data_IF_260909369221
#
_entry.id   IF_260909369221
#
_cell.length_a   1.000
_cell.length_b   1.000
_cell.length_c   1.000
_cell.angle_alpha   90.00
_cell.angle_beta   90.00
_cell.angle_gamma   90.00
#
_symmetry.space_group_name_H-M   'P 1'
#
loop_
_entity.id
_entity.type
_entity.pdbx_description
1 polymer ?
#
# COMPACT_ATOMS: atom_id res chain seq x y z
N UNK A 1 -0.08 3.38 -27.44
CA UNK A 1 -1.97 2.66 -27.64
C UNK A 1 -2.00 1.50 -26.23
N UNK A 2 -2.58 2.57 -25.38
CA UNK A 2 -3.38 2.17 -24.45
C UNK A 2 -4.42 0.92 -24.88
N UNK A 3 -4.78 -0.03 -25.48
CA UNK A 3 -5.58 -1.30 -25.80
C UNK A 3 -6.49 -1.46 -24.87
N UNK A 4 -6.18 -0.68 -23.59
CA UNK A 4 -7.02 -1.16 -21.81
C UNK A 4 -7.69 0.35 -21.77
N UNK A 5 -8.72 0.97 -21.71
CA UNK A 5 -9.42 2.07 -20.89
C UNK A 5 -8.84 2.03 -19.93
N UNK A 6 -8.27 3.49 -19.63
CA UNK A 6 -7.55 3.98 -18.81
C UNK A 6 -8.22 3.36 -17.37
N UNK A 7 -7.55 2.99 -16.87
CA UNK A 7 -8.36 2.23 -15.03
C UNK A 7 -7.88 3.32 -14.27
N UNK A 8 -8.61 3.32 -13.28
CA UNK A 8 -8.54 4.78 -12.33
C UNK A 8 -7.31 4.07 -11.38
N UNK A 9 -6.52 5.02 -10.84
CA UNK A 9 -5.32 4.73 -9.89
C UNK A 9 -5.38 4.05 -8.97
N UNK A 10 -6.67 4.16 -8.05
CA UNK A 10 -7.18 2.85 -6.93
C UNK A 10 -7.32 1.63 -7.75
N UNK A 11 -8.03 1.25 -8.99
CA UNK A 11 -8.22 0.17 -9.26
C UNK A 11 -6.58 -0.55 -9.51
N UNK A 12 -5.71 0.16 -10.43
CA UNK A 12 -4.23 0.03 -10.65
C UNK A 12 -3.65 -0.25 -9.08
N UNK A 13 -3.88 0.03 -7.95
CA UNK A 13 -3.54 -0.05 -6.97
C UNK A 13 -4.18 -0.97 -6.40
N UNK A 14 -5.20 -1.45 -6.61
CA UNK A 14 -5.37 -2.64 -5.72
C UNK A 14 -4.75 -3.70 -6.67
N UNK A 15 -5.16 -3.88 -8.24
CA UNK A 15 -4.44 -5.12 -8.86
C UNK A 15 -2.82 -5.92 -8.43
N UNK A 16 -2.10 -4.35 -7.92
CA UNK A 16 -0.86 -4.16 -7.55
C UNK A 16 -0.66 -4.81 -6.43
N UNK A 17 -1.36 -4.79 -5.06
CA UNK A 17 -1.29 -5.22 -3.87
C UNK A 17 -1.78 -7.18 -3.95
N UNK A 18 -3.06 -6.98 -4.78
CA UNK A 18 -3.51 -8.66 -4.89
C UNK A 18 -2.54 -9.23 -5.49
N UNK A 19 -1.96 -9.05 -6.45
CA UNK A 19 -0.98 -9.74 -6.94
C UNK A 19 0.60 -9.64 -6.10
N UNK A 20 0.69 -8.81 -5.12
CA UNK A 20 1.64 -9.22 -4.02
C UNK A 20 1.66 -9.84 -2.80
N UNK A 21 0.24 -10.43 -2.82
CA UNK A 21 -0.35 -10.95 -1.55
C UNK A 21 -0.43 -12.48 -2.57
N UNK A 22 -0.92 -12.22 -3.43
CA UNK A 22 -1.24 -14.16 -4.08
C UNK A 22 1.09 -14.18 -3.56
N UNK A 23 1.61 -13.83 -4.64
CA UNK A 23 2.88 -13.48 -4.46
C UNK A 23 3.62 -14.25 -3.39
N UNK A 24 3.41 -13.30 -1.97
CA UNK A 24 3.59 -13.59 -0.70
C UNK A 24 2.86 -15.34 -0.51
N UNK A 25 1.54 -15.23 -0.58
CA UNK A 25 0.45 -16.75 -0.25
C UNK A 25 1.27 -17.76 -1.00
N UNK A 26 1.91 -17.68 -1.60
CA UNK A 26 2.12 -19.20 -2.95
C UNK A 26 3.63 -19.48 -2.42
N UNK A 27 4.41 -17.97 -1.94
CA UNK A 27 5.45 -18.54 -0.94
C UNK A 27 5.86 -18.40 0.60
N UNK A 28 4.75 -18.50 1.26
CA UNK A 28 4.38 -18.05 2.25
C UNK A 28 5.74 -18.63 3.51
N UNK A 29 6.00 -19.61 2.91
CA UNK A 29 7.17 -20.26 4.35
C UNK A 29 8.07 -19.35 4.09
N UNK A 30 9.03 -19.21 3.02
CA UNK A 30 10.27 -19.12 2.74
C UNK A 30 10.09 -17.42 2.93
N UNK A 31 8.65 -16.44 2.81
CA UNK A 31 8.52 -15.46 2.96
C UNK A 31 8.68 -14.98 4.71
N UNK A 32 7.50 -16.08 5.49
CA UNK A 32 7.97 -15.60 6.50
C UNK A 32 9.52 -15.75 7.41
N UNK A 33 10.33 -16.98 6.72
CA UNK A 33 11.58 -17.41 7.39
C UNK A 33 12.40 -15.60 7.01
N UNK A 34 12.42 -15.25 6.20
CA UNK A 34 12.86 -14.35 5.38
C UNK A 34 12.73 -12.41 6.20
N UNK A 35 11.12 -12.54 6.66
CA UNK A 35 10.91 -11.52 7.59
C UNK A 35 11.00 -11.52 9.00
N UNK A 36 11.47 -13.07 9.53
CA UNK A 36 11.39 -12.88 10.74
C UNK A 36 12.58 -12.41 11.34
N UNK A 37 12.84 -12.32 12.86
CA UNK A 37 13.95 -11.64 13.26
C UNK A 37 15.35 -11.35 12.89
N UNK A 38 15.82 -13.14 12.69
CA UNK A 38 16.60 -13.51 12.29
C UNK A 38 17.01 -13.77 10.66
N UNK A 39 16.06 -12.86 9.61
CA UNK A 39 15.89 -13.33 8.88
C UNK A 39 16.69 -11.85 7.73
N UNK A 40 16.58 -11.93 6.22
CA UNK A 40 17.29 -10.95 5.68
C UNK A 40 16.92 -9.94 5.43
N UNK A 41 17.74 -8.93 6.25
CA UNK A 41 17.31 -7.26 5.98
C UNK A 41 16.99 -7.23 4.35
N UNK A 42 18.10 -7.74 3.64
CA UNK A 42 18.40 -7.20 2.19
C UNK A 42 16.50 -7.46 1.56
N UNK A 43 16.56 -8.97 2.20
CA UNK A 43 14.90 -9.06 1.21
C UNK A 43 13.96 -7.90 1.30
N UNK A 44 13.90 -7.86 2.88
CA UNK A 44 12.61 -6.74 3.23
C UNK A 44 12.81 -5.27 2.51
N UNK A 45 14.08 -5.26 2.71
CA UNK A 45 14.24 -3.83 1.71
C UNK A 45 14.25 -3.98 0.49
N UNK A 46 14.93 -5.12 -0.73
CA UNK A 46 14.04 -5.10 -2.01
C UNK A 46 12.70 -5.13 -2.15
N UNK A 47 12.14 -5.63 -1.60
CA UNK A 47 10.43 -6.00 -1.64
C UNK A 47 10.06 -4.40 -1.29
N UNK A 48 10.38 -3.77 0.03
CA UNK A 48 9.73 -2.14 0.24
C UNK A 48 10.54 -1.28 -0.97
N UNK A 49 12.02 -1.57 -1.77
CA UNK A 49 11.83 -0.88 -3.13
C UNK A 49 11.15 -1.39 -3.94
N UNK A 50 10.54 -2.43 -3.61
CA UNK A 50 9.64 -2.59 -5.21
C UNK A 50 8.59 -2.18 -4.83
N UNK A 51 7.69 -2.34 -3.86
CA UNK A 51 6.85 -1.87 -3.60
C UNK A 51 6.77 0.06 -3.83
N UNK A 52 8.01 0.56 -3.07
CA UNK A 52 7.94 1.92 -3.10
C UNK A 52 7.91 2.22 -4.51
N UNK A 53 8.83 2.27 -5.40
CA UNK A 53 8.75 2.43 -7.02
C UNK A 53 7.58 2.32 -7.64
N UNK A 54 6.86 1.08 -7.31
CA UNK A 54 5.47 0.85 -7.97
C UNK A 54 4.42 1.91 -7.63
N UNK A 55 4.45 1.75 -6.72
CA UNK A 55 3.15 3.25 -5.60
C UNK A 55 3.44 4.61 -5.84
N UNK A 56 4.66 4.84 -6.04
CA UNK A 56 5.00 6.14 -6.68
C UNK A 56 4.79 6.39 -7.78
N UNK A 57 4.82 5.30 -9.05
CA UNK A 57 4.40 5.75 -10.45
C UNK A 57 3.21 6.40 -10.54
N UNK A 58 2.38 5.29 -9.79
CA UNK A 58 1.12 5.05 -9.38
C UNK A 58 0.09 6.33 -9.20
N UNK A 59 1.10 6.96 -7.76
CA UNK A 59 0.68 7.82 -7.08
C UNK A 59 1.12 9.58 -8.46
N UNK A 60 2.02 9.47 -9.45
CA UNK A 60 2.30 9.99 -9.93
C UNK A 60 1.21 10.57 -11.66
N UNK A 61 0.62 9.42 -11.59
CA UNK A 61 -0.49 9.06 -12.59
C UNK A 61 -1.90 10.33 -12.28
N UNK A 62 -1.81 10.81 -11.20
CA UNK A 62 -2.99 11.70 -10.52
C UNK A 62 -3.50 11.74 -9.30
N UNK A 63 -3.07 10.63 -8.28
CA UNK A 63 -3.50 10.28 -7.25
C UNK A 63 -3.37 11.51 -6.45
N UNK A 64 -2.18 12.37 -6.55
CA UNK A 64 -1.14 13.56 -5.50
C UNK A 64 -1.33 14.44 -5.86
N UNK A 65 -1.88 15.09 -6.63
CA UNK A 65 -1.83 16.51 -7.40
C UNK A 65 -2.13 17.33 -6.55
N UNK A 66 -2.76 16.99 -5.54
CA UNK A 66 -3.46 18.09 -4.43
C UNK A 66 -3.02 17.52 -2.78
N UNK A 67 -2.30 16.57 -2.65
CA UNK A 67 -2.19 15.73 -1.77
C UNK A 67 -0.62 16.99 -1.37
N UNK A 68 -1.08 17.96 0.22
CA UNK A 68 0.23 18.49 0.66
C UNK A 68 1.14 17.41 1.35
N UNK A 69 2.43 17.94 1.81
CA UNK A 69 3.13 17.02 2.81
C UNK A 69 3.37 15.60 2.07
N UNK A 70 3.17 15.28 0.91
CA UNK A 70 3.17 14.31 -0.14
C UNK A 70 4.46 13.11 0.49
N UNK A 71 5.72 13.92 0.65
CA UNK A 71 7.02 12.95 1.38
C UNK A 71 6.46 12.02 2.20
N UNK A 72 5.91 12.51 3.50
CA UNK A 72 5.49 11.86 4.76
C UNK A 72 4.46 10.85 4.31
N UNK A 73 3.29 11.07 3.83
CA UNK A 73 2.49 10.60 3.45
C UNK A 73 3.06 9.31 2.66
N UNK A 74 3.60 9.03 1.89
CA UNK A 74 4.19 8.09 1.33
C UNK A 74 5.04 7.31 2.21
N UNK A 75 5.78 7.56 3.17
CA UNK A 75 6.51 6.77 4.03
C UNK A 75 5.68 6.82 5.20
N UNK A 76 4.78 6.85 5.25
CA UNK A 76 3.95 6.79 6.04
C UNK A 76 3.13 5.18 5.25
N UNK A 77 2.68 5.10 4.38
CA UNK A 77 1.83 4.32 3.25
C UNK A 77 2.75 3.24 3.09
N UNK A 78 4.05 3.43 2.78
CA UNK A 78 4.89 2.11 2.52
C UNK A 78 5.51 1.72 4.49
N UNK A 79 5.60 2.21 4.65
CA UNK A 79 5.80 1.44 6.00
C UNK A 79 4.73 0.99 6.79
N UNK A 80 3.58 1.27 6.74
CA UNK A 80 2.53 0.79 7.20
C UNK A 80 1.79 -0.68 6.15
N UNK A 81 2.41 -0.31 4.79
CA UNK A 81 1.92 -1.63 3.70
C UNK A 81 3.06 -2.66 4.38
N UNK A 82 4.09 -2.21 4.61
CA UNK A 82 5.11 -3.30 4.54
C UNK A 82 5.43 -4.17 6.10
N UNK A 83 3.98 -3.10 7.04
CA UNK A 83 3.97 -4.06 8.38
C UNK A 83 2.87 -4.74 7.95
N UNK A 84 1.96 -4.61 7.50
CA UNK A 84 0.29 -5.12 7.62
C UNK A 84 1.14 -6.38 6.63
N UNK A 85 2.16 -6.33 5.52
CA UNK A 85 2.39 -7.60 4.49
C UNK A 85 3.07 -8.67 5.79
N UNK A 86 4.19 -7.96 6.82
CA UNK A 86 4.60 -9.30 7.85
C UNK A 86 3.61 -9.25 8.37
N UNK A 87 2.85 -8.79 9.13
CA UNK A 87 1.51 -9.22 10.26
C UNK A 87 0.51 -10.75 9.59
N UNK A 88 0.29 -10.23 8.18
CA UNK A 88 -0.71 -11.00 7.50
C UNK A 88 0.02 -12.23 7.23
N UNK A 89 1.45 -12.22 6.77
CA UNK A 89 2.40 -13.51 6.58
C UNK A 89 1.93 -14.52 7.95
N UNK A 90 2.15 -14.03 9.00
CA UNK A 90 2.10 -14.95 10.31
C UNK A 90 0.74 -15.09 10.76
N UNK A 91 -0.34 -14.34 10.18
CA UNK A 91 -1.31 -14.49 10.79
C UNK A 91 -2.05 -16.12 10.57
N UNK A 92 -1.93 -16.46 11.69
CA UNK A 92 -2.92 -17.87 11.45
C UNK A 92 -4.43 -17.81 10.93
N UNK A 93 -5.29 -16.46 10.97
CA UNK A 93 -6.19 -16.63 10.66
C UNK A 93 -6.27 -15.69 9.11
N UNK A 94 -5.38 -15.31 8.48
CA UNK A 94 -4.99 -14.37 7.37
C UNK A 94 -6.08 -14.74 6.32
N UNK A 95 -6.69 -13.20 6.14
CA UNK A 95 -7.38 -13.16 5.30
C UNK A 95 -6.86 -13.53 3.65
N UNK A 96 -8.22 -13.61 2.50
CA UNK A 96 -7.51 -13.96 1.31
C UNK A 96 -6.97 -12.73 0.43
N UNK A 97 -6.02 -12.76 0.13
CA UNK A 97 -5.35 -12.12 -0.98
C UNK A 97 -6.16 -10.73 -1.34
N UNK A 98 -6.96 -11.04 -1.90
CA UNK A 98 -7.92 -10.16 -2.60
C UNK A 98 -8.55 -9.22 -1.26
N UNK A 99 -8.96 -10.24 -0.44
CA UNK A 99 -9.54 -8.82 0.50
C UNK A 99 -8.48 -8.19 1.47
N UNK A 100 -7.10 -9.04 1.56
CA UNK A 100 -6.12 -7.95 2.23
C UNK A 100 -5.84 -6.70 0.79
N UNK A 101 -5.75 -6.94 -0.45
CA UNK A 101 -5.51 -5.87 -1.63
C UNK A 101 -6.54 -4.76 -1.26
N UNK A 102 -7.75 -5.13 -1.05
CA UNK A 102 -8.71 -4.00 -0.97
C UNK A 102 -8.67 -3.32 0.56
N UNK A 103 -8.22 -4.04 1.69
CA UNK A 103 -8.11 -3.67 2.87
C UNK A 103 -6.71 -2.26 2.44
N UNK A 104 -5.55 -3.02 1.88
CA UNK A 104 -4.32 -2.33 2.10
C UNK A 104 -4.41 -0.66 1.12
N UNK A 105 -5.47 -1.03 -0.39
CA UNK A 105 -5.77 0.08 -0.85
C UNK A 105 -7.09 0.99 -0.52
N UNK A 106 -7.85 0.63 0.37
CA UNK A 106 -8.88 1.60 1.24
C UNK A 106 -7.93 2.70 2.76
N UNK A 107 -6.90 1.74 2.89
CA UNK A 107 -6.16 2.32 4.06
C UNK A 107 -5.48 3.54 3.24
N UNK A 108 -4.73 3.61 2.21
CA UNK A 108 -3.71 4.06 1.06
C UNK A 108 -4.92 5.33 0.78
N UNK A 109 -5.64 4.87 -0.34
CA UNK A 109 -6.69 6.19 -0.54
C UNK A 109 -6.92 6.54 0.48
N UNK A 110 -7.58 6.28 1.89
CA UNK A 110 -8.03 7.27 2.67
C UNK A 110 -7.07 7.86 3.52
N UNK A 111 -5.67 7.35 3.48
CA UNK A 111 -4.81 8.69 3.62
C UNK A 111 -4.75 9.85 3.19
N UNK A 112 -4.54 9.61 1.31
CA UNK A 112 -4.17 10.59 0.72
C UNK A 112 -5.34 11.50 0.51
N UNK A 113 -6.64 10.79 0.59
CA UNK A 113 -7.83 11.68 0.63
C UNK A 113 -7.96 12.75 2.06
N UNK A 114 -7.31 12.60 3.32
CA UNK A 114 -7.07 13.09 4.26
C UNK A 114 -6.39 14.20 4.53
N UNK A 115 -5.01 13.96 3.48
CA UNK A 115 -3.98 15.04 2.80
C UNK A 115 -4.55 15.75 1.68
N UNK A 116 -5.34 16.01 1.03
CA UNK A 116 -5.62 16.43 -0.36
C UNK A 116 -6.32 17.77 0.00
N UNK A 117 -5.37 18.91 -0.30
CA UNK A 117 -5.43 19.83 -0.70
C UNK A 117 -7.42 20.62 -1.05
N UNK A 118 -7.89 20.05 -1.60
CA UNK A 118 -9.20 20.55 -1.73
C UNK A 118 -10.00 19.86 -0.79
N UNK A 119 -9.91 19.55 0.28
CA UNK A 119 -10.71 18.96 1.92
C UNK A 119 -10.75 19.81 2.74
N UNK A 120 -12.00 19.95 2.77
CA UNK A 120 -12.35 21.76 3.84
C UNK A 120 -11.50 21.32 5.25
N UNK A 121 -11.24 22.46 5.36
CA UNK A 121 -10.54 22.54 6.72
C UNK A 121 -11.84 22.51 7.71
N UNK A 122 -13.13 23.06 7.47
CA UNK A 122 -13.79 22.88 8.15
C UNK A 122 -14.71 20.77 8.67
N UNK A 123 -14.03 20.09 8.09
CA UNK A 123 -13.77 18.22 7.85
C UNK A 123 -12.76 18.27 9.08
N UNK A 124 -11.85 18.86 9.20
CA UNK A 124 -11.20 18.18 10.11
C UNK A 124 -11.26 18.95 11.47
N UNK A 125 -12.22 20.26 11.73
CA UNK A 125 -12.69 20.71 13.07
C UNK A 125 -13.87 19.47 13.28
N UNK A 126 -14.28 18.80 13.14
CA UNK A 126 -15.23 18.11 13.25
C UNK A 126 -14.83 16.74 14.24
N UNK A 127 -13.35 16.56 13.96
CA UNK A 127 -12.60 15.33 14.01
C UNK A 127 -12.00 16.25 15.72
N UNK A 128 -12.77 15.92 16.67
CA UNK A 128 -12.33 16.07 18.28
C UNK A 128 -11.47 15.50 18.40
N UNK A 129 -10.23 15.64 19.03
CA UNK A 129 -9.23 14.64 19.83
C UNK A 129 -10.10 15.41 21.34
#
# INVERSE_FOLDING_TARGET
IDLYPPTNSEEEMCRFFEHIYNILNDNREICIALVSENGDISFIRQVETFVSERIKKIFESGMVKNVYDVRYVFDFCISGGMGLFKHWLTDENALEPAHMAKITTDMVVGTLKSFDNNFQVSDYSKIKL
#
